data_IF_908771648198
#
_entry.id   IF_908771648198
#
_cell.length_a   1.000
_cell.length_b   1.000
_cell.length_c   1.000
_cell.angle_alpha   90.00
_cell.angle_beta   90.00
_cell.angle_gamma   90.00
#
_symmetry.space_group_name_H-M   'P 1'
#
loop_
_entity.id
_entity.type
_entity.pdbx_description
1 polymer ?
#
# COMPACT_ATOMS: atom_id res chain seq x y z
N UNK A 1 -7.81 -32.44 -16.98
CA UNK A 1 -7.07 -30.94 -16.68
C UNK A 1 -8.06 -30.27 -17.67
N UNK A 2 -8.79 -29.56 -17.61
CA UNK A 2 -9.46 -28.95 -18.88
C UNK A 2 -8.47 -27.40 -18.97
N UNK A 3 -7.48 -27.28 -20.25
CA UNK A 3 -6.69 -26.57 -20.47
C UNK A 3 -7.86 -25.74 -21.78
N UNK A 4 -8.67 -24.98 -20.85
CA UNK A 4 -9.46 -23.88 -21.97
C UNK A 4 -8.14 -22.82 -22.34
N UNK A 5 -8.81 -22.63 -23.44
CA UNK A 5 -7.50 -21.54 -24.27
C UNK A 5 -8.00 -20.06 -23.56
N UNK A 6 -6.86 -19.97 -23.01
CA UNK A 6 -6.47 -18.71 -21.57
C UNK A 6 -6.46 -17.36 -22.48
N UNK A 7 -6.17 -17.66 -24.45
CA UNK A 7 -6.05 -17.00 -24.86
C UNK A 7 -6.98 -16.02 -25.77
N UNK A 8 -8.53 -16.95 -25.45
CA UNK A 8 -10.16 -16.27 -26.39
C UNK A 8 -9.89 -15.26 -25.07
N UNK A 9 -10.31 -15.28 -24.09
CA UNK A 9 -10.70 -15.24 -22.62
C UNK A 9 -9.87 -13.94 -22.24
N UNK A 10 -8.79 -14.22 -22.27
CA UNK A 10 -7.68 -12.65 -22.78
C UNK A 10 -8.07 -12.02 -23.50
N UNK A 11 -8.31 -12.36 -24.66
CA UNK A 11 -9.09 -11.50 -26.04
C UNK A 11 -10.24 -10.75 -25.95
N UNK A 12 -10.84 -11.94 -25.15
CA UNK A 12 -12.48 -10.92 -24.57
C UNK A 12 -11.94 -9.95 -23.67
N UNK A 13 -11.48 -10.01 -22.72
CA UNK A 13 -11.05 -9.30 -21.57
C UNK A 13 -10.54 -7.93 -22.62
N UNK A 14 -9.56 -7.93 -23.34
CA UNK A 14 -8.35 -6.90 -23.59
C UNK A 14 -9.56 -6.12 -24.66
N UNK A 15 -10.77 -6.41 -25.08
CA UNK A 15 -12.01 -5.73 -25.46
C UNK A 15 -12.47 -4.57 -24.59
N UNK A 16 -12.34 -4.75 -23.57
CA UNK A 16 -13.01 -4.00 -22.06
C UNK A 16 -12.43 -2.27 -22.33
N UNK A 17 -13.11 -1.45 -22.32
CA UNK A 17 -12.44 -0.58 -22.53
C UNK A 17 -11.16 0.41 -21.44
N UNK A 18 -11.89 -0.44 -20.42
CA UNK A 18 -10.46 0.07 -19.11
C UNK A 18 -9.03 -0.64 -19.15
N UNK A 19 -9.42 -1.65 -19.84
CA UNK A 19 -8.06 -3.01 -20.16
C UNK A 19 -7.36 -1.93 -21.34
N UNK A 20 -7.99 -2.01 -22.25
CA UNK A 20 -7.43 -1.21 -24.07
C UNK A 20 -7.00 0.26 -23.36
N UNK A 21 -7.41 1.23 -22.61
CA UNK A 21 -7.01 2.21 -21.77
C UNK A 21 -5.68 1.80 -21.07
N UNK A 22 -5.63 1.25 -20.34
CA UNK A 22 -4.33 0.63 -19.75
C UNK A 22 -3.25 0.21 -20.33
N UNK A 23 -3.59 -0.78 -21.35
CA UNK A 23 -2.57 -1.34 -22.10
C UNK A 23 -2.37 -0.68 -23.56
N UNK A 24 -2.69 0.57 -23.72
CA UNK A 24 -2.48 0.93 -24.80
C UNK A 24 -1.69 2.38 -24.36
N UNK A 25 -1.79 2.68 -23.26
CA UNK A 25 -1.04 3.58 -22.61
C UNK A 25 0.34 3.87 -22.80
N UNK A 26 1.20 4.55 -23.51
CA UNK A 26 2.43 4.79 -23.55
C UNK A 26 3.12 4.27 -21.85
N UNK A 27 4.31 3.77 -21.35
CA UNK A 27 5.19 3.82 -20.71
C UNK A 27 5.93 4.38 -20.07
N UNK A 28 6.21 4.73 -18.79
CA UNK A 28 7.12 6.02 -18.25
C UNK A 28 7.86 5.30 -17.91
N UNK A 29 9.23 5.94 -17.95
CA UNK A 29 10.26 5.69 -17.43
C UNK A 29 11.16 7.06 -16.21
N UNK A 30 11.10 6.89 -15.34
CA UNK A 30 11.06 6.28 -14.18
C UNK A 30 9.04 6.29 -13.98
N UNK A 31 8.90 5.06 -13.48
CA UNK A 31 7.86 5.18 -13.06
C UNK A 31 7.66 5.14 -11.72
N UNK A 32 7.18 6.22 -10.76
CA UNK A 32 6.92 6.09 -9.11
C UNK A 32 5.57 5.31 -9.05
N UNK A 33 5.70 4.44 -8.10
CA UNK A 33 4.75 3.77 -7.14
C UNK A 33 5.50 3.07 -5.81
N UNK A 34 4.92 3.15 -5.11
CA UNK A 34 5.13 2.80 -3.24
C UNK A 34 4.37 1.73 -3.22
N UNK A 35 4.22 0.79 -4.18
CA UNK A 35 3.33 -0.45 -4.07
C UNK A 35 3.58 -1.53 -5.58
N UNK A 36 4.53 -2.43 -4.54
CA UNK A 36 4.53 -3.74 -6.00
C UNK A 36 3.78 -4.70 -5.53
N UNK A 37 3.17 -4.54 -4.79
CA UNK A 37 1.23 -5.55 -4.50
C UNK A 37 0.65 -4.93 -3.65
N UNK A 38 -0.91 -5.36 -4.28
CA UNK A 38 -2.10 -5.24 -3.74
C UNK A 38 -3.12 -6.51 -3.59
N UNK A 39 -3.70 -7.21 -2.67
CA UNK A 39 -4.42 -8.14 -2.25
C UNK A 39 -6.14 -7.50 -1.96
N UNK A 40 -6.87 -7.12 -2.69
CA UNK A 40 -7.69 -6.49 -2.26
C UNK A 40 -8.97 -7.94 -1.84
N UNK A 41 -10.06 -7.89 -1.27
CA UNK A 41 -10.81 -9.02 -0.50
C UNK A 41 -12.46 -8.26 -0.35
N UNK A 42 -12.52 -9.13 -0.83
CA UNK A 42 -14.55 -8.79 -1.11
C UNK A 42 -15.79 -10.07 -0.57
N UNK A 43 -15.96 -9.99 0.49
CA UNK A 43 -17.01 -10.88 1.41
C UNK A 43 -18.29 -10.90 -0.02
N UNK A 44 -18.72 -11.02 -1.03
CA UNK A 44 -19.14 -11.21 -1.95
C UNK A 44 -18.85 -11.30 -3.58
N UNK A 45 -19.35 -12.04 -4.12
CA UNK A 45 -18.73 -12.76 -5.50
C UNK A 45 -18.39 -11.89 -6.50
N UNK A 46 -17.66 -11.64 -7.46
CA UNK A 46 -17.69 -10.95 -8.85
C UNK A 46 -18.99 -10.37 -9.75
N UNK A 47 -18.85 -9.46 -9.70
CA UNK A 47 -20.08 -9.18 -10.93
C UNK A 47 -20.74 -9.65 -11.74
N UNK A 48 -21.81 -9.78 -11.84
CA UNK A 48 -22.20 -10.57 -12.97
C UNK A 48 -21.88 -10.76 -14.13
N UNK A 49 -21.40 -9.71 -14.56
CA UNK A 49 -21.24 -9.05 -15.90
C UNK A 49 -19.79 -9.29 -16.01
N UNK A 50 -18.95 -9.43 -15.24
CA UNK A 50 -17.86 -10.02 -15.38
C UNK A 50 -17.54 -11.62 -15.06
N UNK A 51 -18.30 -12.09 -14.97
CA UNK A 51 -18.57 -13.66 -14.46
C UNK A 51 -18.93 -13.92 -16.13
N UNK A 52 -19.50 -13.24 -16.74
CA UNK A 52 -20.10 -13.61 -17.91
C UNK A 52 -19.04 -13.38 -19.08
N UNK A 53 -17.92 -12.25 -18.98
CA UNK A 53 -17.32 -11.97 -19.93
C UNK A 53 -16.18 -13.72 -20.13
N UNK A 54 -16.03 -13.41 -18.24
CA UNK A 54 -14.82 -15.09 -18.41
C UNK A 54 -15.01 -16.24 -18.17
N UNK A 55 -16.74 -16.71 -18.15
CA UNK A 55 -17.59 -18.12 -18.53
C UNK A 55 -16.55 -18.99 -18.96
N UNK A 56 -16.14 -18.93 -20.05
CA UNK A 56 -15.34 -19.78 -20.62
C UNK A 56 -14.01 -20.06 -20.11
N UNK A 57 -13.57 -19.40 -19.59
CA UNK A 57 -12.04 -19.68 -18.42
C UNK A 57 -12.34 -19.56 -17.05
N UNK A 58 -13.31 -20.83 -16.54
CA UNK A 58 -12.87 -21.35 -15.02
C UNK A 58 -12.15 -22.25 -15.46
N UNK A 59 -10.97 -21.92 -14.15
CA UNK A 59 -9.86 -22.73 -14.11
C UNK A 59 -10.22 -22.94 -12.78
N UNK A 60 -10.69 -24.57 -12.59
CA UNK A 60 -10.69 -25.13 -11.29
C UNK A 60 -8.96 -25.86 -11.17
N UNK A 61 -8.92 -25.24 -9.62
CA UNK A 61 -7.35 -25.40 -9.49
C UNK A 61 -7.58 -26.41 -8.36
N UNK A 62 -6.37 -27.49 -8.55
CA UNK A 62 -6.13 -28.80 -7.88
C UNK A 62 -4.72 -28.22 -7.43
N UNK A 63 -4.51 -27.38 -6.40
CA UNK A 63 -3.64 -26.98 -6.03
C UNK A 63 -3.57 -27.16 -3.80
N UNK A 64 -2.72 -27.17 -3.76
CA UNK A 64 -2.40 -27.91 -1.99
C UNK A 64 -3.14 -26.60 -0.76
N UNK A 65 -3.39 -25.77 -1.25
CA UNK A 65 -3.71 -24.58 -0.69
C UNK A 65 -5.30 -24.23 -0.89
N UNK A 66 -5.78 -24.79 -0.58
CA UNK A 66 -7.51 -24.96 -1.35
C UNK A 66 -8.54 -24.06 -0.43
N UNK A 67 -7.89 -22.74 -1.02
CA UNK A 67 -8.83 -21.54 -0.25
C UNK A 67 -10.18 -20.89 -1.57
N UNK A 68 -10.19 -21.51 -2.59
CA UNK A 68 -11.05 -21.01 -3.69
C UNK A 68 -11.70 -22.02 -4.75
N UNK A 69 -12.51 -22.23 -5.05
CA UNK A 69 -13.18 -23.18 -6.40
C UNK A 69 -12.05 -22.09 -7.59
N UNK A 70 -12.90 -21.08 -7.86
CA UNK A 70 -12.19 -20.44 -9.32
C UNK A 70 -11.50 -19.45 -9.16
N UNK A 71 -10.61 -19.61 -10.20
CA UNK A 71 -9.41 -18.36 -11.05
C UNK A 71 -8.90 -18.09 -12.15
N UNK A 72 -9.62 -16.75 -12.27
CA UNK A 72 -9.14 -16.31 -13.32
C UNK A 72 -7.68 -14.95 -13.41
N UNK A 73 -6.98 -15.63 -14.34
CA UNK A 73 -5.05 -14.81 -14.40
C UNK A 73 -5.53 -14.18 -15.90
N UNK A 74 -5.32 -12.72 -15.55
CA UNK A 74 -5.14 -11.62 -16.58
C UNK A 74 -3.45 -11.49 -16.41
N UNK A 75 -2.71 -10.32 -17.63
CA UNK A 75 -1.60 -9.23 -17.06
C UNK A 75 -1.35 -8.88 -16.60
N UNK A 76 -2.56 -7.83 -16.04
CA UNK A 76 -3.02 -7.08 -15.19
C UNK A 76 -3.27 -7.24 -13.92
N UNK A 77 -4.00 -8.24 -13.45
CA UNK A 77 -4.79 -8.71 -12.69
C UNK A 77 -4.95 -10.41 -12.48
N UNK A 78 -5.05 -10.96 -11.27
CA UNK A 78 -5.64 -12.41 -10.79
C UNK A 78 -6.81 -12.30 -9.82
N UNK A 79 -7.88 -12.94 -10.46
CA UNK A 79 -9.53 -13.02 -9.43
C UNK A 79 -9.65 -14.52 -8.86
N UNK A 80 -9.30 -14.57 -7.81
CA UNK A 80 -9.97 -15.73 -7.12
C UNK A 80 -11.40 -15.96 -6.03
N UNK A 81 -12.19 -16.83 -6.37
CA UNK A 81 -13.68 -16.69 -5.90
C UNK A 81 -14.27 -17.80 -5.71
N UNK A 82 -15.49 -17.83 -4.45
CA UNK A 82 -15.93 -18.93 -4.60
C UNK A 82 -14.82 -19.77 -3.49
N UNK A 83 -14.71 -18.96 -2.22
CA UNK A 83 -14.08 -19.75 -0.90
C UNK A 83 -14.86 -21.17 -0.71
N UNK A 84 -13.41 -21.86 -0.25
CA UNK A 84 -13.40 -23.30 0.07
C UNK A 84 -12.93 -23.43 1.53
N UNK A 85 -11.95 -22.35 1.44
CA UNK A 85 -11.75 -22.04 3.21
C UNK A 85 -13.00 -20.89 4.09
N UNK A 86 -13.88 -20.83 5.42
CA UNK A 86 -14.52 -19.88 5.64
C UNK A 86 -13.50 -19.24 5.99
N UNK A 87 -12.33 -19.09 6.24
CA UNK A 87 -11.28 -18.17 7.13
C UNK A 87 -10.84 -17.57 5.58
N UNK A 88 -11.25 -17.58 4.21
CA UNK A 88 -10.85 -16.65 3.12
C UNK A 88 -12.18 -15.56 3.31
N UNK A 89 -11.87 -14.67 2.09
CA UNK A 89 -12.62 -14.31 1.56
C UNK A 89 -13.46 -14.71 0.26
N UNK A 90 -14.97 -14.18 0.07
CA UNK A 90 -16.00 -14.66 -0.82
C UNK A 90 -14.61 -14.17 -2.43
N UNK A 91 -14.15 -13.25 -2.00
CA UNK A 91 -13.49 -13.07 -3.52
C UNK A 91 -11.96 -12.49 -3.05
N UNK A 92 -11.32 -12.81 -3.71
CA UNK A 92 -9.94 -11.73 -3.75
C UNK A 92 -9.34 -11.20 -4.95
N UNK A 93 -9.09 -10.24 -5.04
CA UNK A 93 -8.17 -9.89 -6.39
C UNK A 93 -6.90 -9.17 -6.20
N UNK A 94 -5.76 -9.75 -6.89
CA UNK A 94 -3.96 -9.36 -7.09
C UNK A 94 -3.89 -8.63 -7.90
N UNK A 95 -3.46 -7.22 -7.64
CA UNK A 95 -2.61 -6.30 -8.58
C UNK A 95 -1.31 -5.93 -8.48
N UNK A 96 -0.86 -5.87 -9.25
CA UNK A 96 0.95 -5.43 -9.01
C UNK A 96 0.68 -4.11 -9.72
N UNK A 97 0.75 -3.10 -9.23
CA UNK A 97 0.10 -1.54 -9.38
C UNK A 97 1.94 -0.91 -10.49
N UNK A 98 3.23 -1.23 -9.45
CA UNK A 98 4.35 -1.08 -10.15
C UNK A 98 4.50 -1.82 -11.32
N UNK A 99 4.79 -3.37 -11.86
CA UNK A 99 4.91 -3.45 -12.90
C UNK A 99 3.98 -3.60 -14.48
N UNK A 100 3.12 -3.07 -13.97
CA UNK A 100 1.96 -2.67 -15.15
C UNK A 100 1.68 -1.29 -15.23
N UNK A 101 2.71 -0.61 -14.55
CA UNK A 101 2.47 1.01 -14.61
C UNK A 101 1.56 1.66 -14.20
N UNK A 102 0.10 1.26 -13.12
CA UNK A 102 -0.96 1.31 -13.28
C UNK A 102 -0.86 2.68 -12.30
N UNK A 103 -1.87 3.50 -12.47
CA UNK A 103 -2.11 4.65 -11.70
C UNK A 103 -3.26 4.63 -10.69
N UNK A 104 -3.40 5.27 -9.56
CA UNK A 104 -4.55 5.14 -8.66
C UNK A 104 -5.82 4.77 -8.93
N UNK A 105 -6.37 5.62 -10.08
CA UNK A 105 -7.64 5.86 -10.75
C UNK A 105 -7.76 3.90 -11.75
N UNK A 106 -6.38 3.81 -12.36
CA UNK A 106 -6.69 2.53 -13.41
C UNK A 106 -6.87 0.53 -12.26
N UNK A 107 -6.46 0.74 -10.60
CA UNK A 107 -6.74 0.02 -10.08
C UNK A 107 -8.45 0.34 -9.31
N UNK A 108 -8.58 1.18 -9.21
CA UNK A 108 -10.44 1.58 -8.58
C UNK A 108 -10.82 1.09 -10.22
N UNK A 109 -10.95 1.18 -11.52
CA UNK A 109 -11.75 1.29 -12.58
C UNK A 109 -11.49 -0.43 -12.47
N UNK A 110 -9.93 -1.14 -12.89
CA UNK A 110 -10.27 -3.11 -12.66
C UNK A 110 -10.76 -3.25 -11.44
N UNK A 111 -10.90 -2.95 -10.40
CA UNK A 111 -11.75 -3.37 -9.35
C UNK A 111 -13.33 -3.00 -9.51
N UNK A 112 -13.73 -2.09 -10.65
CA UNK A 112 -14.84 -1.81 -10.69
C UNK A 112 -15.40 -2.98 -11.76
N UNK A 113 -14.58 -3.21 -12.64
CA UNK A 113 -14.63 -3.90 -13.63
C UNK A 113 -14.95 -5.35 -12.78
N UNK A 114 -14.19 -5.96 -11.78
CA UNK A 114 -14.67 -6.92 -11.35
C UNK A 114 -15.69 -7.00 -10.45
N UNK A 115 -15.54 -6.50 -9.50
CA UNK A 115 -16.82 -6.24 -8.48
C UNK A 115 -18.17 -5.40 -8.96
N UNK A 116 -17.99 -4.46 -10.00
CA UNK A 116 -19.42 -3.78 -10.49
C UNK A 116 -19.01 -2.58 -9.88
N UNK A 117 -18.65 -2.49 -8.58
CA UNK A 117 -18.36 -1.52 -7.31
C UNK A 117 -17.19 -1.61 -6.17
N UNK A 118 -16.81 -0.40 -6.32
CA UNK A 118 -15.16 -0.35 -4.86
C UNK A 118 -16.09 -0.55 -3.45
N UNK A 119 -17.12 -0.40 -3.02
CA UNK A 119 -17.36 0.37 -1.69
C UNK A 119 -17.60 -1.05 -0.84
N UNK A 120 -17.46 -1.84 -1.41
CA UNK A 120 -17.20 -3.24 0.07
C UNK A 120 -15.99 -3.82 -0.45
N UNK A 121 -14.72 -3.15 -1.16
CA UNK A 121 -13.71 -3.79 -1.70
C UNK A 121 -12.72 -3.24 -0.16
N UNK A 122 -11.70 -4.08 0.65
CA UNK A 122 -11.45 -3.59 1.37
C UNK A 122 -9.78 -4.76 0.92
N UNK A 123 -8.78 -3.69 1.38
CA UNK A 123 -7.51 -4.20 1.40
C UNK A 123 -6.95 -5.15 2.54
N UNK A 124 -6.67 -6.55 1.57
CA UNK A 124 -6.71 -7.41 2.62
C UNK A 124 -4.71 -7.85 2.93
N UNK A 125 -3.98 -7.37 2.01
CA UNK A 125 -2.61 -7.62 2.35
C UNK A 125 -2.08 -6.30 0.96
N UNK A 126 -0.90 -5.66 1.35
CA UNK A 126 0.10 -4.88 0.35
C UNK A 126 1.26 -4.66 0.94
N UNK A 127 2.55 -4.96 -0.26
CA UNK A 127 3.59 -4.47 -0.04
C UNK A 127 4.09 -3.42 -0.59
N UNK A 128 4.35 -2.83 0.70
CA UNK A 128 5.26 -1.48 0.83
C UNK A 128 6.94 -1.49 -0.04
N UNK A 129 7.11 -0.71 -1.14
CA UNK A 129 8.41 -0.73 -1.85
C UNK A 129 9.15 0.84 -1.60
N UNK A 130 10.35 0.53 -1.87
CA UNK A 130 11.74 1.54 -1.92
C UNK A 130 12.43 1.09 -2.79
N UNK A 131 12.96 1.91 -3.56
CA UNK A 131 13.72 1.67 -4.86
C UNK A 131 15.55 2.98 -4.39
N UNK A 132 16.75 1.90 -3.76
CA UNK A 132 17.75 2.39 -4.04
C UNK A 132 19.04 2.78 -4.96
N UNK A 133 18.02 2.85 -6.12
CA UNK A 133 18.79 3.48 -7.29
C UNK A 133 20.15 4.27 -7.41
N UNK A 134 21.41 3.32 -7.79
CA UNK A 134 22.70 3.79 -7.93
C UNK A 134 23.70 4.26 -6.52
N UNK A 135 22.87 3.96 -5.33
CA UNK A 135 23.15 4.17 -4.12
C UNK A 135 23.76 3.14 -3.17
N UNK A 136 22.80 1.77 -3.35
CA UNK A 136 23.69 0.98 -2.65
C UNK A 136 23.17 -0.35 -3.48
N UNK A 137 24.00 -1.87 -3.28
CA UNK A 137 23.82 -2.67 -3.54
C UNK A 137 22.76 -3.47 -3.10
N UNK A 138 22.56 -4.56 -2.83
CA UNK A 138 21.68 -5.64 -2.09
C UNK A 138 22.41 -5.80 -0.44
N UNK A 139 23.57 -6.39 -0.93
CA UNK A 139 25.04 -6.94 0.02
C UNK A 139 25.05 -5.45 1.09
N UNK A 140 25.43 -4.52 0.68
CA UNK A 140 25.83 -3.62 1.01
C UNK A 140 24.58 -2.50 2.01
N UNK A 141 22.94 -2.75 1.50
CA UNK A 141 22.09 -2.62 2.28
C UNK A 141 21.56 -3.92 3.11
N UNK A 142 21.84 -4.82 2.86
CA UNK A 142 21.53 -6.02 4.46
C UNK A 142 22.93 -5.40 5.61
N UNK A 143 23.87 -5.04 4.73
CA UNK A 143 24.86 -4.20 5.91
C UNK A 143 24.37 -3.60 6.90
N UNK A 144 23.60 -2.55 6.45
CA UNK A 144 23.01 -1.59 7.32
C UNK A 144 21.30 -1.59 7.35
N UNK A 145 20.84 -2.70 6.98
CA UNK A 145 19.53 -2.73 7.74
C UNK A 145 18.91 -3.23 9.23
N UNK A 146 18.46 -2.42 9.21
CA UNK A 146 17.98 -2.69 10.46
C UNK A 146 16.28 -3.01 10.64
N UNK A 147 15.71 -4.03 11.34
CA UNK A 147 14.52 -3.88 11.52
C UNK A 147 13.97 -4.51 12.67
N UNK A 148 13.27 -3.53 13.46
CA UNK A 148 13.32 -3.23 15.13
C UNK A 148 12.50 -4.58 14.97
N UNK A 149 11.02 -5.21 14.63
CA UNK A 149 10.11 -6.06 14.71
C UNK A 149 10.78 -7.37 14.82
N UNK A 150 12.21 -7.56 13.74
CA UNK A 150 12.80 -8.81 13.53
C UNK A 150 12.97 -9.35 14.75
N UNK A 151 13.21 -10.84 14.75
CA UNK A 151 14.39 -11.37 16.02
C UNK A 151 15.62 -12.09 15.59
N UNK A 152 15.39 -12.32 14.63
CA UNK A 152 16.32 -13.59 13.74
C UNK A 152 17.14 -12.31 12.74
N UNK A 153 18.28 -13.14 12.55
CA UNK A 153 19.40 -12.65 11.40
C UNK A 153 18.76 -12.56 10.22
N UNK A 154 18.93 -11.81 9.07
CA UNK A 154 18.25 -11.74 7.83
C UNK A 154 18.93 -13.46 7.07
N UNK A 155 18.37 -13.97 6.66
CA UNK A 155 18.51 -15.40 5.53
C UNK A 155 19.04 -14.32 4.00
N UNK A 156 20.48 -14.91 3.75
CA UNK A 156 20.63 -14.71 2.17
C UNK A 156 20.43 -16.01 1.58
N UNK A 157 18.93 -15.47 0.52
CA UNK A 157 19.05 -16.53 -0.10
C UNK A 157 19.52 -17.25 -1.01
N UNK A 158 19.97 -18.45 -1.34
CA UNK A 158 20.19 -19.53 -1.76
C UNK A 158 22.32 -18.84 -1.70
N UNK A 159 22.67 -18.08 -0.75
CA UNK A 159 23.79 -17.56 -0.21
C UNK A 159 24.73 -17.19 -1.54
N UNK A 160 23.59 -16.52 -2.30
CA UNK A 160 24.09 -15.71 -3.69
C UNK A 160 24.45 -14.30 -3.34
N UNK A 161 24.00 -13.37 -2.26
CA UNK A 161 24.51 -11.91 -1.78
C UNK A 161 23.53 -11.06 -2.82
N UNK A 162 22.76 -11.48 -3.34
CA UNK A 162 21.63 -11.00 -3.78
C UNK A 162 19.89 -10.63 -3.11
N UNK A 163 19.79 -11.70 -2.00
CA UNK A 163 18.67 -11.24 -2.06
C UNK A 163 18.57 -11.49 -0.32
N UNK A 164 18.01 -10.60 0.75
CA UNK A 164 17.90 -10.90 1.47
C UNK A 164 16.57 -11.01 2.69
N UNK A 165 16.26 -11.91 3.41
CA UNK A 165 15.14 -11.79 3.82
C UNK A 165 14.78 -11.81 5.62
N UNK A 166 14.13 -10.89 6.14
CA UNK A 166 13.71 -10.55 7.37
C UNK A 166 12.86 -11.05 8.16
N UNK A 167 12.36 -11.97 8.72
CA UNK A 167 11.49 -12.96 9.02
C UNK A 167 10.43 -13.38 8.05
N UNK A 168 9.45 -14.08 8.67
CA UNK A 168 9.01 -15.34 7.71
C UNK A 168 7.79 -15.03 6.65
N UNK A 169 7.47 -15.60 5.24
CA UNK A 169 6.54 -14.94 4.48
C UNK A 169 5.09 -15.45 4.88
N UNK A 170 4.57 -15.92 5.94
CA UNK A 170 4.07 -16.17 6.56
C UNK A 170 3.57 -15.19 7.64
N UNK A 171 4.26 -14.16 7.79
CA UNK A 171 4.18 -13.39 9.06
C UNK A 171 4.48 -11.64 8.14
N UNK A 172 4.99 -11.12 8.87
CA UNK A 172 5.29 -9.97 8.55
C UNK A 172 6.78 -10.11 8.12
N UNK A 173 6.90 -9.96 7.10
CA UNK A 173 8.81 -9.70 6.73
C UNK A 173 9.03 -8.75 5.40
N UNK A 174 10.18 -8.34 5.45
CA UNK A 174 10.97 -7.33 4.89
C UNK A 174 12.08 -8.09 3.87
N UNK A 175 11.92 -7.76 2.82
CA UNK A 175 13.34 -8.57 1.78
C UNK A 175 13.82 -7.19 1.06
N UNK A 176 14.87 -7.24 1.39
CA UNK A 176 15.72 -6.42 0.34
C UNK A 176 16.76 -7.52 -0.83
N UNK A 177 16.61 -6.92 -1.87
CA UNK A 177 17.03 -7.40 -3.35
C UNK A 177 17.94 -6.65 -4.07
N UNK A 178 18.40 -7.45 -5.00
CA UNK A 178 18.83 -6.79 -6.69
C UNK A 178 17.63 -6.56 -7.55
N UNK A 179 17.11 -5.86 -7.73
CA UNK A 179 16.09 -5.53 -8.80
C UNK A 179 16.37 -5.67 -9.94
N UNK A 180 17.78 -4.81 -10.06
CA UNK A 180 18.30 -4.60 -11.35
C UNK A 180 18.83 -5.97 -11.98
N UNK A 181 18.91 -7.20 -11.41
CA UNK A 181 19.01 -8.69 -11.69
C UNK A 181 17.54 -9.11 -11.93
N UNK A 182 16.73 -9.28 -10.86
CA UNK A 182 15.44 -9.67 -10.93
C UNK A 182 14.25 -9.20 -12.39
N UNK A 183 15.05 -7.77 -13.15
CA UNK A 183 14.45 -7.38 -14.34
C UNK A 183 15.58 -7.45 -15.42
N UNK A 184 16.35 -8.21 -15.75
CA UNK A 184 17.74 -8.60 -16.42
C UNK A 184 18.73 -7.07 -17.16
N UNK A 185 18.37 -6.07 -15.97
CA UNK A 185 18.85 -4.77 -15.83
C UNK A 185 20.63 -4.98 -15.27
N UNK A 186 21.48 -5.76 -15.87
CA UNK A 186 22.72 -5.60 -14.92
C UNK A 186 24.08 -4.36 -15.13
N UNK A 187 23.72 -3.62 -16.27
CA UNK A 187 24.48 -2.37 -16.36
C UNK A 187 23.65 -1.38 -15.21
N UNK A 188 22.88 -1.68 -14.06
CA UNK A 188 22.09 -0.95 -13.54
C UNK A 188 22.36 -1.36 -11.88
N UNK A 189 23.06 -0.14 -10.90
CA UNK A 189 22.58 -1.04 -9.59
C UNK A 189 21.51 0.12 -8.48
N UNK A 190 20.48 -1.29 -9.08
CA UNK A 190 19.15 -0.53 -8.22
C UNK A 190 18.84 -2.35 -7.07
N UNK A 191 19.01 -1.62 -6.12
CA UNK A 191 18.41 -2.68 -4.92
C UNK A 191 17.22 -1.64 -4.40
N UNK A 192 16.10 -2.92 -4.10
CA UNK A 192 14.87 -2.43 -3.71
C UNK A 192 14.80 -3.28 -2.30
N UNK A 193 13.91 -2.22 -1.72
CA UNK A 193 13.75 -2.81 0.19
C UNK A 193 12.26 -2.84 -0.42
N UNK A 194 11.56 -4.24 0.15
CA UNK A 194 10.02 -4.54 0.28
C UNK A 194 9.41 -4.52 1.59
N UNK A 195 8.33 -4.68 1.79
CA UNK A 195 7.92 -4.71 3.37
C UNK A 195 6.11 -5.38 3.08
N UNK A 196 5.76 -7.04 3.46
CA UNK A 196 4.82 -6.80 3.11
C UNK A 196 3.89 -6.68 4.59
N UNK A 197 2.78 -6.12 4.45
CA UNK A 197 2.12 -5.98 5.18
C UNK A 197 0.36 -7.36 5.10
N UNK A 198 0.21 -7.88 5.96
CA UNK A 198 -1.13 -8.98 5.82
C UNK A 198 -1.93 -7.99 7.04
N UNK A 199 -3.27 -8.10 6.64
CA UNK A 199 -4.64 -7.17 7.39
C UNK A 199 -4.82 -8.86 8.06
N UNK A 200 -4.64 -9.47 8.96
CA UNK A 200 -5.19 -10.90 9.62
C UNK A 200 -6.67 -10.80 9.64
N UNK A 201 -6.85 -9.46 10.59
CA UNK A 201 -8.35 -9.67 11.15
C UNK A 201 -9.36 -9.14 9.80
N UNK A 202 -9.85 -9.43 9.56
CA UNK A 202 -11.03 -8.73 8.60
C UNK A 202 -11.95 -7.55 8.71
N UNK A 203 -11.82 -7.36 9.94
CA UNK A 203 -12.76 -6.01 10.50
C UNK A 203 -11.85 -4.95 10.36
N UNK A 204 -10.50 -4.85 10.92
CA UNK A 204 -9.29 -3.99 10.66
C UNK A 204 -9.12 -3.29 9.12
N UNK A 205 -9.54 -4.34 8.19
CA UNK A 205 -9.11 -3.87 7.04
C UNK A 205 -10.03 -2.93 6.34
N UNK A 206 -9.35 -1.41 6.28
CA UNK A 206 -9.89 -0.37 4.92
C UNK A 206 -9.96 -0.67 3.62
N UNK A 207 -11.14 0.14 3.32
CA UNK A 207 -11.73 -0.10 2.30
C UNK A 207 -10.87 0.11 1.21
N UNK A 208 -10.74 0.11 -0.18
CA UNK A 208 -9.69 0.88 -0.97
C UNK A 208 -9.70 2.25 -0.98
N UNK A 209 -10.82 2.92 -0.98
CA UNK A 209 -11.22 4.16 -1.21
C UNK A 209 -10.38 4.86 0.20
N UNK A 210 -10.45 4.21 1.39
CA UNK A 210 -9.69 4.90 2.46
C UNK A 210 -8.38 4.56 2.29
N UNK A 211 -8.13 3.25 2.03
CA UNK A 211 -6.78 2.74 1.76
C UNK A 211 -6.06 3.93 0.69
N UNK A 212 -6.40 4.45 -0.21
CA UNK A 212 -5.47 5.21 -1.31
C UNK A 212 -5.83 6.46 -0.26
N UNK A 213 -6.03 6.95 0.26
CA UNK A 213 -6.90 8.58 0.77
C UNK A 213 -5.86 8.38 2.39
N UNK A 214 -5.14 7.37 2.38
CA UNK A 214 -4.40 7.51 3.83
C UNK A 214 -2.93 7.58 3.31
N UNK A 215 -2.31 8.85 3.96
CA UNK A 215 -0.37 8.95 4.27
C UNK A 215 0.12 8.05 4.13
N UNK A 216 -0.30 6.89 5.59
CA UNK A 216 0.72 5.76 5.33
C UNK A 216 2.05 6.48 6.13
N UNK A 217 1.73 7.29 7.37
CA UNK A 217 3.03 7.55 8.25
C UNK A 217 3.44 6.76 8.90
N UNK A 218 2.94 5.00 8.79
CA UNK A 218 3.56 4.03 9.01
C UNK A 218 4.29 2.99 8.42
N UNK A 219 4.12 3.73 6.45
CA UNK A 219 5.28 3.10 5.49
C UNK A 219 6.82 2.99 6.39
N UNK A 220 7.23 1.73 6.29
CA UNK A 220 8.80 1.40 6.78
C UNK A 220 8.77 1.49 8.38
N UNK A 221 7.86 1.64 9.33
CA UNK A 221 8.04 2.06 10.65
C UNK A 221 8.54 0.94 11.11
N UNK A 222 9.65 1.76 12.05
CA UNK A 222 10.72 0.40 12.52
C UNK A 222 11.89 -0.30 11.61
N UNK A 223 11.81 -0.02 10.27
CA UNK A 223 12.65 -0.04 8.95
C UNK A 223 13.61 0.93 9.16
N UNK A 224 14.93 0.81 9.44
CA UNK A 224 15.96 2.13 9.24
C UNK A 224 17.19 1.37 8.28
N UNK A 225 17.98 2.12 8.09
CA UNK A 225 18.79 1.77 7.63
C UNK A 225 19.93 2.77 8.14
N UNK A 226 20.63 2.40 9.13
CA UNK A 226 21.25 2.86 9.80
C UNK A 226 23.01 3.34 9.27
N UNK A 227 23.46 4.37 9.26
CA UNK A 227 24.76 4.95 9.18
C UNK A 227 25.75 4.25 9.95
N UNK A 228 26.29 3.29 9.38
CA UNK A 228 27.45 2.54 10.26
C UNK A 228 28.59 2.91 10.41
N UNK A 229 29.07 3.79 9.62
CA UNK A 229 29.95 4.81 9.21
C UNK A 229 30.62 5.07 10.17
N UNK A 230 29.11 5.91 11.03
CA UNK A 230 29.21 6.87 12.07
C UNK A 230 29.52 6.46 13.42
N UNK A 231 29.46 4.88 13.31
CA UNK A 231 29.90 4.25 14.86
C UNK A 231 31.29 4.27 14.70
N UNK A 232 32.25 4.49 16.00
CA UNK A 232 33.36 4.69 16.87
C UNK A 232 33.80 3.08 16.43
N UNK A 233 35.05 2.55 16.33
CA UNK A 233 35.71 1.83 15.59
C UNK A 233 35.60 0.78 16.78
N UNK A 234 36.13 1.42 17.83
CA UNK A 234 36.28 0.74 19.75
C UNK A 234 35.09 0.26 20.03
N UNK A 235 34.24 0.18 19.44
CA UNK A 235 32.56 -0.24 20.30
C UNK A 235 32.22 -1.04 20.23
N UNK A 236 31.74 -2.11 20.89
CA UNK A 236 31.28 -3.38 20.40
C UNK A 236 30.74 -3.34 19.88
N UNK A 237 29.54 -3.08 19.26
CA UNK A 237 28.38 -2.94 18.23
C UNK A 237 29.70 -3.06 16.91
N UNK A 238 30.56 -2.41 16.61
CA UNK A 238 31.66 -2.36 15.81
C UNK A 238 32.22 -3.64 14.79
N UNK A 239 32.97 -4.14 16.79
CA UNK A 239 33.53 -5.59 16.46
C UNK A 239 32.03 -6.43 16.32
N UNK A 240 31.22 -6.75 16.70
CA UNK A 240 30.17 -7.36 16.03
C UNK A 240 29.72 -7.44 15.25
N UNK A 241 29.43 -6.18 14.50
CA UNK A 241 28.98 -6.24 13.18
C UNK A 241 30.32 -6.68 12.32
N UNK A 242 31.96 -6.42 12.35
CA UNK A 242 32.81 -6.93 11.39
C UNK A 242 32.34 -8.61 11.61
N UNK A 243 32.51 -8.93 12.79
CA UNK A 243 32.47 -10.54 12.91
C UNK A 243 30.86 -11.34 12.40
N UNK A 244 30.03 -10.27 12.34
CA UNK A 244 28.40 -11.22 11.87
C UNK A 244 28.26 -10.76 10.48
N UNK A 245 28.67 -9.89 9.90
CA UNK A 245 28.43 -9.26 8.62
C UNK A 245 26.98 -8.28 8.13
N UNK A 246 26.32 -8.30 9.30
CA UNK A 246 25.07 -7.73 9.00
C UNK A 246 24.75 -6.88 10.72
N UNK A 247 24.31 -5.27 10.40
CA UNK A 247 23.81 -4.95 11.79
C UNK A 247 22.86 -5.37 12.41
N UNK A 248 21.64 -5.87 11.64
CA UNK A 248 20.95 -6.63 12.57
C UNK A 248 20.82 -7.62 13.22
N UNK A 249 22.07 -8.62 13.06
CA UNK A 249 22.53 -9.52 13.65
C UNK A 249 23.55 -9.31 15.11
N UNK A 250 24.68 -8.18 14.43
CA UNK A 250 25.15 -7.09 15.66
C UNK A 250 24.75 -6.93 16.54
N UNK A 251 23.24 -5.91 16.45
CA UNK A 251 22.19 -5.54 17.31
C UNK A 251 21.58 -6.30 18.12
N UNK A 252 21.38 -7.97 17.66
CA UNK A 252 20.46 -8.99 18.38
C UNK A 252 21.99 -9.13 19.65
N UNK A 253 23.31 -9.32 19.36
CA UNK A 253 23.91 -9.49 20.10
C UNK A 253 24.64 -9.05 21.50
N UNK A 254 24.14 -7.40 21.09
CA UNK A 254 24.20 -6.83 22.53
C UNK A 254 22.99 -7.28 23.58
N UNK A 255 23.74 -6.33 24.77
CA UNK A 255 22.71 -6.70 26.03
C UNK A 255 21.47 -5.66 25.61
N UNK A 256 20.68 -5.60 27.20
CA UNK A 256 19.56 -4.79 26.67
C UNK A 256 19.69 -3.37 27.03
N UNK A 257 20.73 -2.68 27.89
CA UNK A 257 21.21 -1.63 28.35
C UNK A 257 21.83 -1.22 26.96
N UNK A 258 22.41 -1.54 26.24
CA UNK A 258 23.53 -1.34 24.99
C UNK A 258 22.51 -1.15 24.06
N UNK A 259 21.56 -2.06 23.47
CA UNK A 259 20.77 -1.76 22.85
C UNK A 259 19.66 -0.81 23.12
N UNK A 260 19.57 -0.05 24.37
CA UNK A 260 18.65 1.05 24.49
C UNK A 260 19.84 2.12 24.39
N UNK A 261 20.54 2.05 24.10
CA UNK A 261 21.69 3.13 24.28
C UNK A 261 22.23 3.65 23.01
N UNK A 262 21.72 2.16 22.04
CA UNK A 262 22.41 2.95 20.95
C UNK A 262 21.37 2.89 20.11
N UNK A 263 20.08 2.88 20.29
CA UNK A 263 18.29 3.25 19.80
C UNK A 263 18.68 4.55 19.83
N UNK A 264 18.56 5.24 20.68
CA UNK A 264 19.42 7.00 21.10
C UNK A 264 20.57 7.54 20.26
N UNK A 265 21.44 6.78 20.16
CA UNK A 265 22.62 6.84 19.36
C UNK A 265 22.00 7.96 17.75
N UNK A 266 22.94 8.59 17.47
CA UNK A 266 23.06 9.18 15.73
C UNK A 266 22.38 8.67 14.96
N UNK A 267 23.01 7.26 14.43
CA UNK A 267 22.85 6.13 13.36
C UNK A 267 21.62 5.99 13.45
N UNK A 268 20.84 5.95 14.01
CA UNK A 268 19.06 5.74 14.19
C UNK A 268 18.18 7.31 14.20
N UNK A 269 19.18 8.21 14.44
CA UNK A 269 18.05 9.79 14.78
C UNK A 269 18.82 10.08 13.25
N UNK A 270 19.74 10.22 12.85
CA UNK A 270 19.89 10.53 11.05
C UNK A 270 20.96 9.35 10.67
N UNK A 271 19.74 8.53 9.99
CA UNK A 271 19.82 7.12 8.87
C UNK A 271 20.53 7.60 8.32
N UNK A 272 21.27 6.69 7.11
CA UNK A 272 21.88 6.90 5.72
C UNK A 272 20.89 7.02 4.75
N UNK A 273 19.63 6.43 4.75
CA UNK A 273 18.49 6.55 4.03
C UNK A 273 17.06 6.73 4.86
N UNK A 274 16.16 7.46 4.64
CA UNK A 274 14.82 7.80 5.31
C UNK A 274 14.18 6.67 4.70
N UNK A 275 13.67 5.45 4.56
CA UNK A 275 13.27 4.92 3.44
C UNK A 275 11.55 5.29 4.10
N UNK A 276 11.01 5.85 4.83
CA UNK A 276 9.54 6.64 4.99
C UNK A 276 9.59 7.66 4.81
N UNK A 277 10.14 8.50 4.43
CA UNK A 277 10.20 9.81 3.95
C UNK A 277 10.40 9.56 2.15
N UNK A 278 11.42 8.68 1.73
CA UNK A 278 11.44 8.07 0.07
C UNK A 278 9.82 7.70 0.13
N UNK A 279 9.38 6.37 1.04
CA UNK A 279 8.05 6.15 0.29
C UNK A 279 7.18 7.00 0.49
N UNK A 280 6.80 8.00 1.33
CA UNK A 280 5.78 9.13 1.34
C UNK A 280 6.59 10.05 -0.28
N UNK A 281 7.34 10.41 -0.24
CA UNK A 281 7.43 10.92 -1.89
C UNK A 281 6.83 10.26 -2.69
N UNK A 282 7.17 8.67 -2.99
CA UNK A 282 7.11 7.63 -4.08
C UNK A 282 5.29 7.64 -4.52
N UNK A 283 4.78 8.31 -3.32
CA UNK A 283 3.42 7.84 -2.50
C UNK A 283 3.12 8.87 -3.12
N UNK A 284 3.24 9.99 -2.83
CA UNK A 284 2.73 11.46 -3.65
C UNK A 284 2.88 11.52 -5.37
N UNK A 285 3.92 11.30 -5.21
CA UNK A 285 3.56 11.20 -7.24
C UNK A 285 2.99 10.19 -8.11
N UNK A 286 2.87 9.12 -6.89
CA UNK A 286 1.88 8.11 -7.40
C UNK A 286 0.54 8.41 -7.44
N UNK A 287 0.12 9.24 -6.89
CA UNK A 287 -1.03 9.86 -6.43
C UNK A 287 -1.40 11.16 -7.31
N UNK A 288 -0.39 11.55 -7.63
CA UNK A 288 -0.80 12.80 -8.76
C UNK A 288 -0.98 12.41 -9.92
N UNK A 289 -0.82 11.03 -10.21
CA UNK A 289 -1.39 10.44 -11.23
C UNK A 289 -2.59 10.45 -11.82
N UNK A 290 -3.66 10.23 -10.60
CA UNK A 290 -4.90 10.72 -10.68
C UNK A 290 -5.38 11.97 -9.97
N UNK A 291 -5.79 12.78 -10.49
CA UNK A 291 -5.69 14.26 -10.36
C UNK A 291 -7.04 14.32 -9.31
N UNK A 292 -8.31 13.86 -9.76
CA UNK A 292 -9.49 13.67 -8.78
C UNK A 292 -9.00 13.19 -7.46
N UNK A 293 -8.34 12.16 -7.37
CA UNK A 293 -8.48 10.95 -5.79
C UNK A 293 -6.95 11.93 -5.53
N UNK A 294 -6.25 12.60 -6.08
CA UNK A 294 -5.00 13.26 -5.34
C UNK A 294 -5.55 14.77 -4.64
N UNK A 295 -6.03 15.65 -4.95
CA UNK A 295 -7.28 16.50 -4.18
C UNK A 295 -7.80 15.57 -3.04
N UNK A 296 -8.60 14.87 -2.96
CA UNK A 296 -8.94 14.35 -1.91
C UNK A 296 -8.29 13.80 -0.67
N UNK A 297 -7.06 13.15 -1.51
CA UNK A 297 -5.92 12.66 -0.58
C UNK A 297 -5.12 13.63 -0.26
N UNK A 298 -5.06 14.85 -0.47
CA UNK A 298 -4.30 15.89 0.41
C UNK A 298 -5.19 16.40 1.38
N UNK A 299 -6.11 16.71 1.05
CA UNK A 299 -7.22 17.15 1.87
C UNK A 299 -7.94 15.99 3.16
N UNK A 300 -7.96 15.00 2.83
CA UNK A 300 -8.03 13.69 3.46
C UNK A 300 -7.77 13.63 5.09
N UNK A 301 -6.55 13.93 5.45
CA UNK A 301 -5.73 14.20 6.87
C UNK A 301 -6.60 14.98 7.79
N UNK A 302 -7.02 16.33 6.77
CA UNK A 302 -7.57 17.40 7.66
C UNK A 302 -8.65 17.54 7.96
N UNK A 303 -9.81 16.13 6.87
CA UNK A 303 -10.94 15.83 6.98
C UNK A 303 -11.49 14.84 8.42
N UNK A 304 -10.29 13.99 8.38
CA UNK A 304 -10.27 13.31 9.63
C UNK A 304 -10.24 13.39 10.67
N UNK A 305 -9.13 14.45 11.19
CA UNK A 305 -8.60 15.52 11.95
C UNK A 305 -10.21 16.44 12.42
N UNK A 306 -11.05 17.03 11.64
CA UNK A 306 -12.35 17.59 11.38
C UNK A 306 -12.99 16.65 12.22
N UNK A 307 -13.41 15.76 11.56
CA UNK A 307 -14.29 14.59 11.78
C UNK A 307 -14.24 13.57 13.19
N UNK A 308 -12.44 13.78 13.69
CA UNK A 308 -12.45 13.23 14.41
C UNK A 308 -13.02 13.80 16.57
N UNK A 309 -13.32 14.66 16.04
CA UNK A 309 -13.88 15.58 17.11
C UNK A 309 -12.39 16.48 18.03
N UNK A 310 -11.45 16.15 17.62
CA UNK A 310 -10.12 16.46 18.58
C UNK A 310 -9.53 17.98 17.59
N UNK A 311 -9.92 18.35 17.00
CA UNK A 311 -9.70 19.36 16.44
C UNK A 311 -10.77 20.28 17.41
N UNK A 312 -10.51 21.23 18.40
CA UNK A 312 -11.52 21.83 18.98
C UNK A 312 -12.63 22.93 18.04
N UNK A 313 -12.71 22.46 17.17
CA UNK A 313 -13.58 22.74 16.08
C UNK A 313 -14.80 21.87 16.07
N UNK A 314 -15.95 22.25 16.70
CA UNK A 314 -17.36 21.47 17.74
C UNK A 314 -17.79 20.19 16.56
N UNK A 315 -18.42 19.13 16.74
CA UNK A 315 -19.07 18.54 16.56
C UNK A 315 -20.19 19.30 15.70
N UNK A 316 -19.69 18.55 14.30
CA UNK A 316 -20.82 19.25 13.13
C UNK A 316 -20.92 17.71 12.08
N UNK A 317 -22.33 17.69 12.56
CA UNK A 317 -23.03 16.47 11.78
C UNK A 317 -23.06 16.75 10.35
N UNK A 318 -22.10 16.04 9.85
CA UNK A 318 -22.15 15.63 8.36
C UNK A 318 -22.16 14.57 7.71
N UNK A 319 -22.92 14.38 7.06
CA UNK A 319 -23.43 13.59 5.87
C UNK A 319 -22.68 14.08 4.77
N UNK A 320 -21.48 13.45 4.10
CA UNK A 320 -21.11 13.41 2.91
C UNK A 320 -21.85 12.71 1.62
N UNK A 321 -22.61 13.65 1.24
CA UNK A 321 -23.16 13.11 -0.32
C UNK A 321 -22.23 12.83 -1.65
N UNK A 322 -21.86 11.93 -1.84
CA UNK A 322 -20.56 11.32 -2.05
C UNK A 322 -21.13 11.44 -3.97
N UNK A 323 -22.13 11.33 -3.93
CA UNK A 323 -22.95 11.57 -5.25
C UNK A 323 -22.12 12.36 -6.17
N UNK A 324 -21.95 13.62 -6.08
CA UNK A 324 -21.31 14.74 -6.38
C UNK A 324 -19.97 15.28 -7.17
N UNK A 325 -19.02 13.86 -6.13
CA UNK A 325 -17.67 13.69 -6.90
C UNK A 325 -17.46 13.50 -7.78
N UNK A 326 -18.27 13.42 -9.28
CA UNK A 326 -17.77 13.17 -10.25
C UNK A 326 -18.05 14.28 -11.20
N UNK A 327 -18.34 15.33 -10.60
CA UNK A 327 -19.01 16.38 -11.03
C UNK A 327 -17.84 17.64 -11.13
N UNK A 328 -16.76 17.34 -10.43
CA UNK A 328 -15.51 18.44 -10.08
C UNK A 328 -16.10 19.32 -9.17
N UNK A 329 -16.79 19.48 -8.28
CA UNK A 329 -17.73 20.06 -7.33
C UNK A 329 -17.78 19.61 -5.87
N UNK A 330 -17.05 19.56 -4.92
CA UNK A 330 -17.50 18.88 -3.97
C UNK A 330 -18.35 20.08 -2.77
N UNK A 331 -19.62 19.85 -2.96
CA UNK A 331 -20.47 20.64 -2.48
C UNK A 331 -20.40 20.34 -0.63
N UNK A 332 -20.26 20.97 0.12
CA UNK A 332 -20.12 20.25 2.05
C UNK A 332 -22.00 21.20 2.36
N UNK A 333 -22.60 20.07 2.23
CA UNK A 333 -24.35 20.51 2.53
C UNK A 333 -23.88 20.04 4.17
N UNK A 334 -24.20 21.13 4.42
CA UNK A 334 -24.42 21.23 6.48
C UNK A 334 -25.59 21.20 6.24
N UNK A 335 -25.90 19.88 6.97
CA UNK A 335 -27.33 19.81 7.52
C UNK A 335 -27.56 20.06 9.29
N UNK A 336 -28.33 20.96 9.99
CA UNK A 336 -29.08 21.28 10.74
C UNK A 336 -27.99 21.36 11.98
N UNK A 337 -27.59 22.60 12.87
CA UNK A 337 -27.40 22.59 14.27
C UNK A 337 -28.22 22.47 14.97
N UNK A 338 -28.57 21.70 15.94
CA UNK A 338 -28.82 20.98 17.05
C UNK A 338 -28.32 21.73 18.26
N UNK A 339 -28.99 22.75 18.90
CA UNK A 339 -28.56 23.47 19.92
C UNK A 339 -29.64 22.83 21.11
N UNK A 340 -29.39 22.45 22.57
CA UNK A 340 -30.01 22.32 23.32
C UNK A 340 -29.61 23.78 24.12
N UNK A 341 -31.06 24.65 24.23
CA UNK A 341 -30.62 25.96 25.42
C UNK A 341 -30.53 25.39 26.75
N UNK A 342 -29.46 25.29 27.23
CA UNK A 342 -29.06 24.93 28.89
C UNK A 342 -29.92 25.90 29.66
N UNK A 343 -31.01 26.84 29.39
CA UNK A 343 -31.88 26.99 30.46
C UNK A 343 -33.22 27.18 29.68
N UNK A 344 -33.78 26.42 28.93
CA UNK A 344 -35.29 26.43 28.32
C UNK A 344 -35.25 24.92 28.69
N UNK A 345 -34.30 24.17 27.90
CA UNK A 345 -34.66 22.72 28.15
C UNK A 345 -35.90 22.06 27.07
N UNK A 346 -35.58 23.33 26.02
CA UNK A 346 -36.37 22.99 24.56
C UNK A 346 -35.32 22.85 23.81
N UNK A 347 -35.92 21.91 22.71
CA UNK A 347 -34.72 22.16 21.59
C UNK A 347 -35.43 22.90 20.42
N UNK A 348 -34.53 23.74 19.76
CA UNK A 348 -34.73 24.61 19.00
C UNK A 348 -34.13 24.61 17.49
N UNK A 349 -35.35 24.30 16.58
CA UNK A 349 -34.70 23.59 15.30
C UNK A 349 -34.51 25.06 14.23
N UNK A 350 -33.26 25.59 14.35
CA UNK A 350 -33.32 26.83 13.48
C UNK A 350 -32.54 26.34 12.18
N UNK A 351 -33.37 26.57 10.85
CA UNK A 351 -32.62 26.39 9.75
C UNK A 351 -31.49 27.90 9.53
N UNK A 352 -30.30 27.77 8.81
CA UNK A 352 -29.69 28.33 8.69
C UNK A 352 -29.35 28.17 7.67
N UNK A 353 -29.65 28.55 6.24
CA UNK A 353 -28.78 28.02 5.11
C UNK A 353 -27.49 29.00 4.70
N UNK A 354 -26.32 28.59 4.63
CA UNK A 354 -25.56 29.35 4.70
C UNK A 354 -24.26 28.17 3.56
N UNK A 355 -25.05 28.27 2.82
CA UNK A 355 -23.77 27.85 1.43
C UNK A 355 -22.33 28.65 1.74
N UNK A 356 -21.04 27.46 1.93
CA UNK A 356 -19.61 27.90 1.81
C UNK A 356 -19.17 27.59 0.36
N UNK A 357 -18.73 28.38 -0.56
CA UNK A 357 -17.92 28.07 -1.77
C UNK A 357 -16.65 28.05 -0.68
N UNK A 358 -15.56 27.09 -0.81
CA UNK A 358 -14.34 26.74 -0.66
C UNK A 358 -13.96 26.80 -2.05
N UNK A 359 -13.48 28.28 -2.81
CA UNK A 359 -12.77 28.33 -3.85
C UNK A 359 -11.37 29.00 -3.12
N UNK A 360 -10.64 27.54 -3.52
CA UNK A 360 -8.58 28.11 -2.86
C UNK A 360 -8.49 29.60 -4.07
N UNK A 361 -7.63 30.88 -3.22
CA UNK A 361 -7.30 31.28 -3.49
C UNK A 361 -6.08 30.65 -3.93
N UNK A 362 -5.79 31.13 -4.89
CA UNK A 362 -4.29 31.25 -6.09
C UNK A 362 -3.58 32.35 -5.86
N UNK A 363 -2.77 32.90 -4.67
CA UNK A 363 -1.97 33.67 -4.69
C UNK A 363 -0.81 33.88 -6.13
N UNK A 364 -1.10 34.71 -6.93
CA UNK A 364 -0.16 34.75 -7.93
C UNK A 364 0.91 36.02 -7.14
N UNK A 365 2.15 35.05 -6.96
CA UNK A 365 3.31 36.19 -7.35
C UNK A 365 4.39 35.54 -7.70
#
# INVERSE_FOLDING_TARGET
>A
MYIYPTNRTQSVMETQPVIQNILGRQKVEPFYCPYDKLVLAADSCPDSSFIRLIRPARIWIDDDDFYYRHKFLHTLFSVCWGQMNPDAATTSIMINPWKHQLTPDDIMQLVELVMGSIHSVKIASFDEKTDLLRSMNAEETAKRLYVGYQRKPPEDYEQLGQTYYYGSRSGQQVKNYDKAEEQGKHDQTWTRIERTRRIRDKVSRATLKDFLYNERQDAFKHTVLVDIDKIDGRTKIQRLLKATGSFQEAFMNLDAAEKRKLKRHEIFACPSVDLGSLFRTELDRWMSLSPKLYSVFKTYALFRECWSGKSGYGQLDHQLDWSNLQSGTATLTTSQRVVMDSYSGKWNYGSYGNSFSCIPCIEQS
#
